data_IF_134603046546
#
_entry.id   IF_134603046546
#
_cell.length_a   1.000
_cell.length_b   1.000
_cell.length_c   1.000
_cell.angle_alpha   90.00
_cell.angle_beta   90.00
_cell.angle_gamma   90.00
#
_symmetry.space_group_name_H-M   'P 1'
#
loop_
_entity.id
_entity.type
_entity.pdbx_description
1 polymer ?
#
# COMPACT_ATOMS: atom_id res chain seq x y z
N UNK A 1 11.78 -3.37 -2.24
CA UNK A 1 12.19 -3.25 -0.46
C UNK A 1 11.13 -2.77 -0.42
N UNK A 2 10.45 -3.18 1.37
CA UNK A 2 9.97 -2.56 2.12
C UNK A 2 10.73 -1.41 3.05
N UNK A 3 10.31 -0.24 3.07
CA UNK A 3 10.84 0.71 4.10
C UNK A 3 10.74 0.46 5.65
N UNK A 4 12.09 0.21 6.16
CA UNK A 4 12.08 -0.10 7.72
C UNK A 4 11.80 1.64 8.55
N UNK A 5 11.67 2.40 7.93
CA UNK A 5 11.16 3.85 8.37
C UNK A 5 10.35 4.62 8.43
N UNK A 6 9.83 3.87 7.33
CA UNK A 6 7.96 4.18 7.27
C UNK A 6 7.14 3.47 7.57
N UNK A 7 6.27 3.70 8.57
CA UNK A 7 5.36 2.85 8.55
C UNK A 7 4.47 3.55 8.71
N UNK A 8 2.93 3.47 7.55
CA UNK A 8 1.77 3.53 7.92
C UNK A 8 0.38 3.05 8.99
N UNK A 9 0.37 3.88 9.76
CA UNK A 9 -0.74 3.90 11.12
C UNK A 9 -1.97 4.60 10.86
N UNK A 10 -2.09 4.83 10.31
CA UNK A 10 -4.10 5.51 9.81
C UNK A 10 -4.64 4.95 8.03
N UNK A 11 -5.81 5.21 8.41
CA UNK A 11 -6.18 4.82 6.89
C UNK A 11 -6.18 5.98 5.82
N UNK A 12 -5.74 7.32 6.57
CA UNK A 12 -5.66 8.49 5.70
C UNK A 12 -4.58 8.47 5.06
N UNK A 13 -3.40 7.85 5.60
CA UNK A 13 -2.02 7.63 5.14
C UNK A 13 -1.54 6.50 4.15
N UNK A 14 -2.82 5.47 4.59
CA UNK A 14 -2.66 4.64 3.23
C UNK A 14 -3.37 4.81 2.57
N UNK A 15 -4.66 5.97 2.44
CA UNK A 15 -5.14 6.26 0.99
C UNK A 15 -4.32 6.89 0.71
N UNK A 16 -3.70 7.80 0.98
CA UNK A 16 -2.35 8.62 0.61
C UNK A 16 -1.58 8.22 0.08
N UNK A 17 -1.01 7.30 0.34
CA UNK A 17 -0.24 6.24 -0.40
C UNK A 17 -0.78 5.89 -1.58
N UNK A 18 -1.99 5.43 -1.70
CA UNK A 18 -2.31 4.22 -2.97
C UNK A 18 -2.70 5.64 -3.59
N UNK A 19 -2.71 7.32 -3.43
CA UNK A 19 -3.18 7.69 -4.87
C UNK A 19 -1.51 8.11 -4.69
N UNK A 20 -0.57 8.05 -4.37
CA UNK A 20 0.48 8.28 -4.48
C UNK A 20 1.09 7.69 -5.94
N UNK A 21 0.89 6.42 -5.14
CA UNK A 21 1.40 5.41 -6.53
C UNK A 21 0.19 5.44 -7.48
N UNK A 22 -1.22 5.88 -8.00
CA UNK A 22 -2.00 5.65 -9.06
C UNK A 22 -1.44 7.00 -9.65
N UNK A 23 -1.13 7.96 -9.21
CA UNK A 23 -0.54 8.75 -9.99
C UNK A 23 0.70 9.01 -10.37
N UNK A 24 1.33 8.24 -9.92
CA UNK A 24 3.35 8.18 -10.12
C UNK A 24 4.51 8.42 -9.53
N UNK A 25 3.74 9.27 -8.62
CA UNK A 25 4.35 10.33 -7.58
C UNK A 25 5.80 9.55 -6.83
N UNK A 26 5.44 8.37 -6.82
CA UNK A 26 6.50 7.42 -6.25
C UNK A 26 7.97 6.85 -7.53
N UNK A 27 7.61 7.88 -8.82
CA UNK A 27 8.03 7.16 -9.69
C UNK A 27 8.70 5.68 -10.87
N UNK A 28 7.40 5.02 -9.83
CA UNK A 28 7.71 3.69 -10.47
C UNK A 28 7.11 3.23 -11.62
N UNK A 29 7.67 2.11 -12.31
CA UNK A 29 7.16 1.91 -13.58
C UNK A 29 6.61 0.22 -13.39
N UNK A 30 5.89 -0.01 -14.40
CA UNK A 30 5.15 -1.47 -14.30
C UNK A 30 4.55 -1.61 -13.26
N UNK A 31 3.68 -0.51 -12.47
CA UNK A 31 2.90 -0.93 -11.39
C UNK A 31 1.35 -1.33 -12.04
N UNK A 32 1.01 -2.77 -11.41
CA UNK A 32 0.01 -3.66 -12.37
C UNK A 32 -1.02 -4.29 -11.04
N UNK A 33 -0.21 -3.71 -9.56
CA UNK A 33 -1.17 -3.70 -8.48
C UNK A 33 -1.15 -3.57 -7.00
N UNK A 34 -1.76 -3.56 -5.89
CA UNK A 34 -1.73 -2.96 -5.15
C UNK A 34 -2.42 -4.23 -3.83
N UNK A 35 -1.59 -4.60 -2.71
CA UNK A 35 -1.66 -5.80 -1.89
C UNK A 35 -1.63 -5.24 -0.82
N UNK A 36 -2.63 -5.61 0.48
CA UNK A 36 -2.04 -5.84 1.61
C UNK A 36 -1.74 -7.19 2.29
N UNK A 37 -0.30 -7.18 2.81
CA UNK A 37 0.08 -8.60 2.99
C UNK A 37 0.77 -8.95 4.49
N UNK A 38 1.15 -10.16 4.67
CA UNK A 38 2.09 -10.37 6.28
C UNK A 38 3.42 -11.17 5.70
N UNK A 39 4.34 -10.27 6.15
CA UNK A 39 5.79 -11.10 5.95
C UNK A 39 5.71 -12.13 6.97
N UNK A 40 6.42 -12.96 6.36
CA UNK A 40 6.34 -14.66 6.63
C UNK A 40 8.03 -14.51 7.82
N UNK A 41 8.41 -13.47 7.65
CA UNK A 41 9.89 -13.67 8.40
C UNK A 41 9.32 -12.97 9.70
N UNK A 42 8.64 -12.18 9.95
CA UNK A 42 8.70 -11.66 11.36
C UNK A 42 6.81 -11.56 11.42
N UNK A 43 5.64 -11.93 10.74
CA UNK A 43 4.81 -11.99 10.81
C UNK A 43 4.27 -10.32 10.88
N UNK A 44 4.87 -9.24 10.39
CA UNK A 44 4.94 -7.87 10.41
C UNK A 44 3.91 -7.73 9.00
N UNK A 45 2.82 -6.55 9.35
CA UNK A 45 1.71 -6.21 8.33
C UNK A 45 2.29 -5.36 7.22
N UNK A 46 2.49 -5.66 5.68
CA UNK A 46 2.70 -4.28 4.70
C UNK A 46 1.34 -3.96 4.12
N UNK A 47 2.06 -2.65 3.03
CA UNK A 47 1.20 -2.67 1.84
C UNK A 47 2.20 -2.83 0.86
N UNK A 48 1.98 -3.50 0.02
CA UNK A 48 2.86 -3.82 -0.96
C UNK A 48 2.17 -3.38 -2.38
N UNK A 49 3.15 -2.91 -3.15
CA UNK A 49 3.72 -2.25 -4.39
C UNK A 49 3.67 -3.43 -5.79
N UNK A 50 3.02 -3.80 -6.12
CA UNK A 50 3.40 -5.36 -7.65
C UNK A 50 3.52 -4.83 -8.97
N UNK A 51 4.32 -5.63 -9.54
CA UNK A 51 5.01 -5.45 -11.27
C UNK A 51 3.37 -6.56 -11.80
N UNK A 52 3.77 -6.31 -12.89
CA UNK A 52 2.91 -7.36 -14.01
C UNK A 52 3.29 -8.62 -14.11
N UNK A 53 4.55 -8.88 -13.05
CA UNK A 53 4.70 -10.08 -12.59
C UNK A 53 4.66 -10.43 -11.47
N UNK A 54 3.89 -10.08 -10.34
CA UNK A 54 3.27 -9.97 -9.79
C UNK A 54 4.48 -9.96 -8.60
N UNK A 55 6.13 -9.42 -8.98
CA UNK A 55 7.34 -8.63 -7.99
C UNK A 55 7.18 -7.74 -7.24
N UNK A 56 7.30 -7.77 -5.72
CA UNK A 56 7.70 -6.20 -5.54
C UNK A 56 7.97 -5.60 -5.71
N UNK A 57 7.51 -4.33 -6.22
CA UNK A 57 8.37 -2.85 -6.55
C UNK A 57 8.82 -2.53 -5.31
N UNK A 58 7.80 -1.98 -4.19
CA UNK A 58 8.29 -1.60 -3.06
C UNK A 58 6.58 -1.69 -1.96
N UNK A 59 7.50 -1.68 -0.82
CA UNK A 59 6.12 -1.43 0.40
C UNK A 59 6.44 -0.45 1.09
N UNK A 60 5.75 -0.15 2.50
CA UNK A 60 4.95 0.32 3.65
C UNK A 60 4.96 -0.82 4.55
N UNK A 61 5.53 -0.85 5.65
CA UNK A 61 4.79 -1.60 6.74
C UNK A 61 3.59 -0.61 7.15
N UNK A 62 2.72 -1.38 7.51
CA UNK A 62 1.26 -0.69 8.28
C UNK A 62 0.76 -1.69 9.45
N UNK A 63 0.28 -0.75 10.44
CA UNK A 63 -0.57 -1.43 11.42
C UNK A 63 -1.34 -2.39 11.31
N UNK A 64 -1.58 -3.13 12.45
CA UNK A 64 -2.69 -4.27 11.98
C UNK A 64 -3.93 -3.44 12.11
N UNK A 65 -4.40 -2.50 12.69
CA UNK A 65 -5.41 -1.78 12.52
C UNK A 65 -5.32 -1.35 11.25
N UNK A 66 -4.40 -0.43 10.09
CA UNK A 66 -4.44 -0.83 9.17
C UNK A 66 -4.71 -1.66 7.97
N UNK A 67 -4.04 -2.64 8.48
CA UNK A 67 -4.41 -3.87 7.89
C UNK A 67 -5.96 -4.88 7.49
N UNK A 68 -6.51 -4.24 8.68
CA UNK A 68 -7.56 -5.16 9.10
C UNK A 68 -9.03 -4.07 8.30
N UNK A 69 -8.71 -2.97 8.38
CA UNK A 69 -9.50 -2.03 8.39
C UNK A 69 -9.19 -1.61 6.60
N UNK A 70 -8.34 -1.33 6.33
CA UNK A 70 -7.47 -0.60 4.95
C UNK A 70 -7.77 -2.10 3.86
N UNK A 71 -8.76 -3.01 3.65
CA UNK A 71 -8.63 -3.99 2.94
C UNK A 71 -9.76 -3.72 1.60
N UNK A 72 -10.55 -2.57 1.95
CA UNK A 72 -11.51 -1.63 0.86
C UNK A 72 -11.02 -1.22 0.30
N UNK A 73 -10.11 0.01 1.19
CA UNK A 73 -9.19 0.75 0.09
C UNK A 73 -8.71 0.32 -0.88
N UNK A 74 -7.58 -0.99 -0.14
CA UNK A 74 -6.68 -1.44 -1.19
C UNK A 74 -7.58 -2.62 -2.53
N UNK A 75 -8.74 -3.14 -2.38
CA UNK A 75 -9.55 -3.50 -3.40
C UNK A 75 -10.37 -2.58 -4.13
N UNK A 76 -10.75 -1.75 -3.38
CA UNK A 76 -11.44 -0.87 -4.61
C UNK A 76 -10.90 0.42 -5.01
N UNK A 77 -9.52 0.24 -5.31
CA UNK A 77 -8.93 1.66 -4.55
C UNK A 77 -9.59 3.30 -4.07
N UNK A 78 -8.80 4.03 -3.65
CA UNK A 78 -8.63 4.93 -2.44
C UNK A 78 -9.85 5.76 -3.40
N UNK A 79 -10.98 6.29 -2.16
CA UNK A 79 -12.35 6.71 -2.64
C UNK A 79 -12.05 8.12 -3.23
N UNK A 80 -12.09 8.63 -4.55
CA UNK A 80 -12.30 9.21 -5.07
C UNK A 80 -13.15 10.76 -4.50
N UNK A 81 -14.01 10.10 -3.70
CA UNK A 81 -15.56 10.75 -3.13
C UNK A 81 -15.28 12.22 -2.21
N UNK A 82 -13.83 11.99 -1.85
CA UNK A 82 -13.54 13.21 -0.81
C UNK A 82 -12.17 14.37 -1.38
N UNK A 83 -12.19 14.61 -2.81
CA UNK A 83 -11.66 15.74 -3.27
C UNK A 83 -12.73 16.74 -3.64
N UNK A 84 -12.95 17.55 -2.44
CA UNK A 84 -13.94 18.90 -2.32
C UNK A 84 -13.02 19.93 -1.57
#
# INVERSE_FOLDING_TARGET
MINENEIITTLEELEAFLISVENGGLGLTNVAGIALATNNADGRRFVAVLDDKHQLLMGRWVTEEVYENGKDLVRNGPNKSSLH
#
